data_IF_551702111881
#
_entry.id   IF_551702111881
#
_cell.length_a   1.000
_cell.length_b   1.000
_cell.length_c   1.000
_cell.angle_alpha   90.00
_cell.angle_beta   90.00
_cell.angle_gamma   90.00
#
_symmetry.space_group_name_H-M   'P 1'
#
loop_
_entity.id
_entity.type
_entity.pdbx_description
1 polymer ?
#
# COMPACT_ATOMS: atom_id res chain seq x y z
N UNK A 1 -5.69 -16.59 -7.69
CA UNK A 1 -6.42 -15.92 -6.72
C UNK A 1 -4.85 -14.39 -6.91
N UNK A 2 -5.59 -13.49 -6.36
CA UNK A 2 -4.85 -12.21 -6.38
C UNK A 2 -4.46 -12.03 -5.06
N UNK A 3 -3.70 -11.72 -4.28
CA UNK A 3 -3.70 -11.33 -2.91
C UNK A 3 -3.22 -9.97 -2.60
N UNK A 4 -4.33 -9.23 -2.07
CA UNK A 4 -4.89 -8.22 -2.00
C UNK A 4 -4.50 -7.55 -0.50
N UNK A 5 -3.81 -6.72 -0.29
CA UNK A 5 -4.00 -6.32 1.45
C UNK A 5 -3.99 -5.16 0.98
N UNK A 6 -4.43 -4.15 2.36
CA UNK A 6 -5.09 -2.97 2.74
C UNK A 6 -4.09 -2.32 4.02
N UNK A 7 -3.58 -1.44 3.97
CA UNK A 7 -2.78 -0.48 5.15
C UNK A 7 -3.66 0.92 5.45
N UNK A 8 -4.28 0.81 6.63
CA UNK A 8 -5.11 2.11 7.20
C UNK A 8 -3.80 2.88 8.29
N UNK A 9 -3.55 4.05 7.71
CA UNK A 9 -2.91 4.53 8.56
C UNK A 9 -1.33 4.66 8.01
N UNK A 10 -0.64 5.87 7.47
CA UNK A 10 0.30 5.81 6.59
C UNK A 10 1.43 6.47 7.36
N UNK A 11 1.22 6.58 8.36
CA UNK A 11 2.65 7.40 9.25
C UNK A 11 4.17 6.48 9.34
N UNK A 12 4.78 6.75 9.96
CA UNK A 12 6.45 6.06 10.04
C UNK A 12 5.88 4.73 10.08
N UNK A 13 5.18 4.12 10.25
CA UNK A 13 5.38 2.70 10.50
C UNK A 13 4.68 2.21 9.05
N UNK A 14 3.51 3.12 9.15
CA UNK A 14 2.25 2.32 7.49
C UNK A 14 3.43 2.44 6.28
N UNK A 15 4.10 3.81 6.16
CA UNK A 15 5.44 3.78 5.10
C UNK A 15 6.50 2.36 4.96
N UNK A 16 6.77 2.25 6.24
CA UNK A 16 8.01 1.33 6.52
C UNK A 16 7.42 -0.34 6.08
N UNK A 17 6.18 -0.59 6.41
CA UNK A 17 5.34 -1.62 5.73
C UNK A 17 5.10 -1.71 4.66
N UNK A 18 4.53 -0.46 3.94
CA UNK A 18 4.33 -0.17 2.59
C UNK A 18 6.02 -0.56 2.01
N UNK A 19 6.85 -0.48 1.79
CA UNK A 19 8.03 -0.20 1.77
C UNK A 19 8.87 -1.69 1.49
N UNK A 20 8.42 -2.63 2.91
CA UNK A 20 9.07 -3.69 2.88
C UNK A 20 8.22 -4.77 2.50
N UNK A 21 6.82 -4.89 2.36
CA UNK A 21 5.59 -5.75 1.54
C UNK A 21 6.05 -5.63 0.17
N UNK A 22 5.84 -4.10 -0.49
CA UNK A 22 6.43 -4.11 -1.83
C UNK A 22 7.93 -4.74 -2.28
N UNK A 23 8.76 -4.48 -1.82
CA UNK A 23 9.89 -5.07 -2.28
C UNK A 23 10.22 -6.34 -1.64
N UNK A 24 9.45 -7.04 -0.82
CA UNK A 24 9.60 -8.65 -0.81
C UNK A 24 8.54 -9.13 -1.74
N UNK A 25 7.91 -8.52 -2.36
CA UNK A 25 6.34 -9.00 -3.36
C UNK A 25 5.33 -9.53 -3.01
N UNK A 26 4.92 -9.65 -1.76
CA UNK A 26 4.08 -10.18 -1.40
C UNK A 26 3.06 -10.66 -2.10
N UNK A 27 2.34 -9.59 -2.51
CA UNK A 27 0.84 -8.91 -2.89
C UNK A 27 1.12 -8.60 -3.82
N UNK A 28 0.02 -8.39 -5.07
CA UNK A 28 -0.54 -8.33 -6.52
C UNK A 28 -1.25 -6.87 -6.47
N UNK A 29 -1.59 -6.74 -5.03
CA UNK A 29 -2.66 -5.13 -4.79
C UNK A 29 -2.60 -4.79 -3.71
N UNK A 30 -2.16 -3.72 -2.94
CA UNK A 30 -2.10 -3.12 -2.10
C UNK A 30 -2.74 -1.80 -1.86
N UNK A 31 -4.05 -1.39 -1.20
CA UNK A 31 -4.60 -0.42 -0.81
C UNK A 31 -4.14 0.23 -0.06
N UNK A 32 -3.81 2.12 -0.16
CA UNK A 32 -3.57 2.79 1.14
C UNK A 32 -4.93 3.13 1.30
N UNK A 33 -5.04 3.45 2.41
CA UNK A 33 -6.21 4.47 3.32
C UNK A 33 -5.69 5.37 4.54
N UNK A 34 -5.81 6.37 4.32
CA UNK A 34 -5.15 7.31 5.45
C UNK A 34 -6.03 8.66 5.39
N UNK A 35 -6.27 9.23 6.37
CA UNK A 35 -7.06 11.15 6.35
C UNK A 35 -6.09 12.30 5.50
N UNK A 36 -4.86 11.87 5.73
CA UNK A 36 -3.84 13.17 4.76
C UNK A 36 -3.69 12.53 3.12
N UNK A 37 -4.84 12.45 2.69
CA UNK A 37 -5.15 11.92 1.14
C UNK A 37 -3.74 12.46 -0.21
N UNK A 38 -3.18 14.01 -0.01
CA UNK A 38 -2.35 14.52 -0.73
C UNK A 38 -0.96 13.82 -0.25
N UNK A 39 -1.03 13.32 0.93
CA UNK A 39 0.91 12.38 1.40
C UNK A 39 0.12 11.10 0.87
N UNK A 40 -0.67 10.60 1.29
CA UNK A 40 -0.63 9.19 0.28
C UNK A 40 -0.59 9.30 -0.84
N UNK A 41 -1.29 10.07 -1.29
CA UNK A 41 -1.15 9.83 -3.34
C UNK A 41 0.08 10.56 -3.74
N UNK A 42 1.14 10.89 -2.77
CA UNK A 42 2.52 10.76 -2.40
C UNK A 42 2.92 9.95 -2.49
N UNK A 43 3.16 9.03 -1.23
CA UNK A 43 3.34 7.67 -1.20
C UNK A 43 3.32 6.73 -2.49
N UNK A 44 2.24 6.22 -3.11
CA UNK A 44 1.59 5.74 -3.69
C UNK A 44 2.50 6.36 -5.08
N UNK A 45 2.55 7.01 -5.61
CA UNK A 45 3.23 7.36 -6.92
C UNK A 45 4.60 6.93 -6.19
N UNK A 46 5.50 7.27 -5.58
CA UNK A 46 6.74 7.08 -4.85
C UNK A 46 7.15 5.83 -5.06
N UNK A 47 6.24 5.04 -4.85
CA UNK A 47 5.82 3.82 -4.57
C UNK A 47 5.84 3.43 -6.25
N UNK A 48 5.09 4.12 -7.03
CA UNK A 48 4.68 3.24 -8.62
C UNK A 48 6.36 3.85 -8.96
N UNK A 49 6.92 4.71 -9.25
CA UNK A 49 8.50 4.91 -9.79
C UNK A 49 9.15 4.10 -9.45
N UNK A 50 9.34 3.46 -8.21
CA UNK A 50 10.48 2.73 -8.14
C UNK A 50 9.93 1.12 -8.49
N UNK A 51 8.68 0.76 -9.15
CA UNK A 51 8.75 -0.33 -9.95
C UNK A 51 9.41 -0.17 -11.28
N UNK A 52 9.94 1.03 -11.93
CA UNK A 52 10.46 1.28 -13.25
C UNK A 52 11.71 0.77 -13.01
N UNK A 53 12.40 -0.14 -11.82
CA UNK A 53 13.66 -0.51 -11.88
C UNK A 53 13.72 -1.69 -12.22
N UNK A 54 14.51 -2.11 -12.94
CA UNK A 54 15.06 -3.47 -13.29
C UNK A 54 15.19 -4.21 -11.98
N UNK A 55 14.49 -5.46 -11.48
CA UNK A 55 14.58 -6.58 -10.67
C UNK A 55 13.84 -6.19 -9.89
N UNK A 56 12.64 -4.98 -9.62
CA UNK A 56 11.55 -5.54 -8.61
C UNK A 56 9.94 -5.89 -9.01
N UNK A 57 8.95 -6.21 -8.23
CA UNK A 57 8.24 -6.83 -8.21
C UNK A 57 6.88 -6.14 -8.69
N UNK A 58 6.17 -6.35 -9.56
CA UNK A 58 5.24 -5.37 -9.90
C UNK A 58 3.84 -5.32 -9.39
N UNK A 59 3.78 -4.40 -8.14
CA UNK A 59 2.85 -4.48 -7.33
C UNK A 59 1.32 -3.41 -7.84
N UNK A 60 0.22 -3.67 -7.55
CA UNK A 60 -0.66 -2.26 -8.07
C UNK A 60 -0.69 -1.84 -6.68
N UNK A 61 -0.53 -0.51 -6.50
CA UNK A 61 -0.56 0.17 -5.40
C UNK A 61 -1.90 1.30 -5.61
N UNK A 62 -2.73 1.57 -4.73
CA UNK A 62 -3.87 2.51 -4.99
C UNK A 62 -3.82 3.16 -3.56
N UNK A 63 -4.25 4.76 -3.89
CA UNK A 63 -4.98 5.41 -3.00
C UNK A 63 -6.70 4.66 -3.31
N UNK A 64 -7.12 4.86 -2.06
CA UNK A 64 -8.84 3.85 -1.71
C UNK A 64 -9.37 4.03 -0.42
N UNK A 65 -10.39 3.46 -0.34
CA UNK A 65 -11.45 3.95 0.57
C UNK A 65 -12.10 2.49 1.29
N UNK A 66 -12.84 2.52 2.74
CA UNK A 66 -13.41 1.46 2.98
C UNK A 66 -13.96 0.35 2.15
N UNK A 67 -14.65 0.71 1.33
CA UNK A 67 -15.64 0.32 0.61
C UNK A 67 -14.71 -0.87 -0.52
N UNK A 68 -13.59 -0.34 -0.64
CA UNK A 68 -12.52 -1.45 -1.23
C UNK A 68 -12.09 -2.54 -0.75
N UNK A 69 -12.09 -2.62 0.52
CA UNK A 69 -12.04 -3.82 1.67
C UNK A 69 -12.22 -4.75 1.79
N UNK A 70 -13.99 -4.97 0.91
CA UNK A 70 -14.86 -6.57 0.65
C UNK A 70 -14.42 -8.00 -0.10
N UNK A 71 -12.92 -7.66 -0.75
CA UNK A 71 -12.01 -8.83 -1.11
C UNK A 71 -10.62 -8.78 -1.16
N UNK A 72 -10.29 -8.01 0.38
CA UNK A 72 -9.06 -8.09 1.12
C UNK A 72 -8.51 -9.59 1.32
N UNK A 73 -7.27 -9.93 1.39
CA UNK A 73 -7.26 -10.80 2.14
C UNK A 73 -6.33 -10.84 3.78
N UNK A 74 -6.21 -9.69 3.75
CA UNK A 74 -5.51 -9.11 4.89
C UNK A 74 -5.37 -7.23 4.84
N UNK A 75 -5.85 -6.90 6.29
CA UNK A 75 -5.80 -5.29 6.49
C UNK A 75 -5.24 -5.69 7.79
N UNK A 76 -3.60 -4.32 7.54
CA UNK A 76 -3.11 -3.70 8.60
C UNK A 76 -3.23 -2.56 9.19
N UNK A 77 -3.25 -2.32 10.47
CA UNK A 77 -3.69 -1.23 10.55
C UNK A 77 -2.43 -0.25 11.94
N UNK A 78 -2.15 0.50 11.06
CA UNK A 78 -1.33 1.76 12.03
C UNK A 78 -1.65 2.90 12.01
N UNK A 79 -2.83 3.24 11.98
CA UNK A 79 -3.12 4.33 11.83
C UNK A 79 -3.16 4.48 13.48
N UNK A 80 -2.90 5.79 14.42
CA UNK A 80 -2.72 5.61 15.70
C UNK A 80 -2.66 7.14 16.01
N UNK A 81 -2.43 7.93 17.31
CA UNK A 81 -3.17 9.44 17.50
C UNK A 81 -1.78 9.86 17.31
#
# INVERSE_FOLDING_TARGET
MINKVALIGLGRVGSQILTDIQYAGLFQEIILIDTDRDRIEGEALDHEHFQGLSGTHHTRIKVGTYEMLADVDLIIISASI
#
